data_IF_253110299688
#
_entry.id   IF_253110299688
#
_cell.length_a   1.000
_cell.length_b   1.000
_cell.length_c   1.000
_cell.angle_alpha   90.00
_cell.angle_beta   90.00
_cell.angle_gamma   90.00
#
_symmetry.space_group_name_H-M   'P 1'
#
loop_
_entity.id
_entity.type
_entity.pdbx_description
1 polymer ?
#
# COMPACT_ATOMS: atom_id res chain seq x y z
N UNK A 1 14.37 21.88 3.07
CA UNK A 1 15.07 21.65 0.97
C UNK A 1 15.45 20.07 1.06
N UNK A 2 16.32 19.33 2.20
CA UNK A 2 16.50 18.19 2.51
C UNK A 2 14.97 17.13 2.22
N UNK A 3 13.89 17.39 3.28
CA UNK A 3 12.28 16.79 3.32
C UNK A 3 12.03 17.11 1.92
N UNK A 4 11.73 17.88 1.42
CA UNK A 4 11.06 18.47 0.17
C UNK A 4 11.92 17.93 -0.95
N UNK A 5 13.16 17.65 -1.10
CA UNK A 5 13.77 16.77 -2.06
C UNK A 5 13.23 15.37 -2.14
N UNK A 6 13.80 14.51 -0.64
CA UNK A 6 13.25 13.47 -0.93
C UNK A 6 12.34 12.97 -0.96
N UNK A 7 10.97 13.62 -0.79
CA UNK A 7 9.69 13.21 -1.68
C UNK A 7 9.45 13.39 -2.92
N UNK A 8 10.46 14.85 -3.69
CA UNK A 8 9.92 14.78 -5.02
C UNK A 8 10.79 13.76 -5.46
N UNK A 9 12.07 13.43 -5.12
CA UNK A 9 12.56 12.43 -5.76
C UNK A 9 11.89 11.23 -5.99
N UNK A 10 11.11 10.52 -4.69
CA UNK A 10 10.47 9.55 -4.40
C UNK A 10 9.11 9.32 -5.38
N UNK A 11 8.38 10.51 -5.20
CA UNK A 11 7.52 10.72 -6.72
C UNK A 11 7.62 10.71 -7.68
N UNK A 12 9.26 10.99 -8.21
CA UNK A 12 9.30 11.04 -9.83
C UNK A 12 9.95 9.27 -9.80
N UNK A 13 10.25 8.59 -8.95
CA UNK A 13 10.54 7.27 -9.24
C UNK A 13 9.51 6.14 -8.99
N UNK A 14 8.19 6.90 -8.33
CA UNK A 14 7.10 5.94 -8.51
C UNK A 14 6.82 5.94 -10.12
N UNK A 15 6.14 7.51 -10.24
CA UNK A 15 6.19 7.83 -11.83
C UNK A 15 6.99 6.48 -12.50
N UNK A 16 8.30 7.01 -13.08
CA UNK A 16 9.36 6.04 -13.51
C UNK A 16 8.88 4.44 -13.13
N UNK A 17 9.02 4.22 -12.25
CA UNK A 17 8.48 2.84 -12.05
C UNK A 17 6.54 2.37 -12.58
N UNK A 18 5.88 3.09 -12.13
CA UNK A 18 4.58 2.67 -12.65
C UNK A 18 4.82 3.30 -14.60
N UNK A 19 5.46 3.57 -14.99
CA UNK A 19 5.05 4.09 -16.62
C UNK A 19 5.76 2.54 -17.62
N UNK A 20 6.10 1.48 -16.61
CA UNK A 20 6.62 0.17 -17.07
C UNK A 20 5.62 -0.93 -17.40
N UNK A 21 4.19 -0.46 -16.63
CA UNK A 21 3.36 -1.20 -16.78
C UNK A 21 2.21 -0.36 -17.48
N UNK A 22 1.54 -1.87 -18.30
CA UNK A 22 0.27 -1.25 -18.68
C UNK A 22 -1.06 -1.96 -18.02
N UNK A 23 -2.50 -1.76 -18.17
CA UNK A 23 -3.81 -2.46 -17.76
C UNK A 23 -3.95 -1.31 -16.83
N UNK A 24 -5.44 -2.44 -16.25
CA UNK A 24 -6.35 -0.52 -15.52
C UNK A 24 -5.58 -0.55 -14.47
N UNK A 25 -6.16 0.93 -14.06
CA UNK A 25 -5.91 1.89 -13.02
C UNK A 25 -4.04 2.15 -13.30
N UNK A 26 -3.26 1.65 -14.08
CA UNK A 26 -1.69 2.20 -13.86
C UNK A 26 -2.55 3.66 -14.54
N UNK A 27 -2.67 3.88 -16.14
CA UNK A 27 -3.22 5.21 -16.61
C UNK A 27 -4.05 6.47 -15.73
N UNK A 28 -4.48 6.05 -15.02
CA UNK A 28 -5.53 6.81 -13.87
C UNK A 28 -4.78 7.32 -12.51
N UNK A 29 -3.78 6.39 -11.95
CA UNK A 29 -2.85 6.47 -11.00
C UNK A 29 -2.02 7.57 -11.76
N UNK A 30 -1.10 7.01 -13.05
CA UNK A 30 -0.20 7.98 -13.12
C UNK A 30 -0.83 9.54 -13.95
N UNK A 31 -2.08 9.75 -14.05
CA UNK A 31 -2.50 11.24 -14.37
C UNK A 31 -2.91 11.51 -13.49
N UNK A 32 -3.04 11.13 -12.56
CA UNK A 32 -3.11 11.99 -10.64
C UNK A 32 -1.97 12.05 -10.28
N UNK A 33 -0.98 11.72 -10.56
CA UNK A 33 0.63 12.11 -10.44
C UNK A 33 0.71 13.51 -11.27
N UNK A 34 0.44 13.02 -12.71
CA UNK A 34 0.90 14.58 -13.41
C UNK A 34 0.12 15.68 -13.17
N UNK A 35 -1.07 15.32 -12.54
CA UNK A 35 -1.96 16.21 -12.03
C UNK A 35 -1.65 17.38 -10.68
N UNK A 36 -0.89 16.58 -10.03
CA UNK A 36 -0.43 16.96 -8.88
C UNK A 36 0.82 16.95 -7.87
N UNK A 37 1.62 16.34 -8.73
CA UNK A 37 3.06 16.28 -8.33
C UNK A 37 3.72 17.42 -7.91
N UNK A 38 3.85 18.27 -9.28
CA UNK A 38 4.11 19.81 -8.67
C UNK A 38 3.60 20.88 -7.40
N UNK A 39 2.66 19.84 -7.16
CA UNK A 39 1.81 20.77 -5.82
C UNK A 39 2.82 21.28 -4.37
N UNK A 40 2.43 21.85 -3.38
CA UNK A 40 3.22 22.67 -2.56
C UNK A 40 3.42 21.77 -1.39
N UNK A 41 4.62 21.35 -0.92
CA UNK A 41 4.74 20.32 0.12
C UNK A 41 4.66 20.82 1.35
N UNK A 42 3.38 20.17 2.19
CA UNK A 42 3.43 20.34 3.62
C UNK A 42 4.25 19.52 4.60
N UNK A 43 4.51 20.15 5.72
CA UNK A 43 4.93 19.21 6.83
C UNK A 43 4.12 18.52 7.77
N UNK A 44 3.72 17.29 7.51
CA UNK A 44 2.67 16.28 8.47
C UNK A 44 3.72 15.34 8.87
N UNK A 45 3.47 15.42 10.26
CA UNK A 45 4.31 14.99 10.99
C UNK A 45 3.42 13.28 11.08
N UNK A 46 3.97 12.30 10.95
CA UNK A 46 3.60 10.93 10.87
C UNK A 46 4.07 10.38 12.54
N UNK A 47 3.18 8.60 12.84
CA UNK A 47 3.65 8.34 13.67
C UNK A 47 4.64 7.40 13.87
N UNK A 48 5.22 7.07 14.82
CA UNK A 48 6.27 5.18 14.75
C UNK A 48 5.11 4.24 15.01
N UNK A 49 5.36 3.27 14.13
CA UNK A 49 4.86 1.90 14.23
C UNK A 49 5.96 0.65 14.41
N UNK A 50 5.55 -0.13 14.97
CA UNK A 50 6.94 -1.56 15.11
C UNK A 50 6.56 -1.72 13.27
N UNK A 51 6.30 -1.87 12.73
CA UNK A 51 6.52 -2.62 11.95
C UNK A 51 6.89 -1.94 10.73
N UNK A 52 7.09 -0.29 10.95
CA UNK A 52 8.39 0.47 10.29
C UNK A 52 9.62 -0.09 10.29
N UNK A 53 9.96 -1.21 11.04
CA UNK A 53 11.09 -1.86 11.64
C UNK A 53 11.43 -2.60 10.52
N UNK A 54 10.67 -2.92 9.85
CA UNK A 54 10.71 -4.09 8.35
C UNK A 54 10.93 -3.26 7.02
N UNK A 55 10.86 -1.66 7.02
CA UNK A 55 11.28 -1.15 5.92
C UNK A 55 12.32 -1.50 5.09
N UNK A 56 13.67 -1.67 6.25
CA UNK A 56 15.01 -1.95 5.70
C UNK A 56 14.77 -3.19 5.00
N UNK A 57 14.02 -4.39 5.84
CA UNK A 57 13.57 -5.46 4.72
C UNK A 57 13.31 -5.35 3.37
N UNK A 58 12.00 -5.01 3.50
CA UNK A 58 11.44 -5.30 2.36
C UNK A 58 12.31 -3.90 1.25
N UNK A 59 12.91 -2.66 1.64
CA UNK A 59 13.69 -1.86 0.75
C UNK A 59 14.91 -3.00 0.09
N UNK A 60 15.64 -3.39 0.91
CA UNK A 60 16.31 -4.76 0.55
C UNK A 60 16.30 -5.63 -0.56
N UNK A 61 15.14 -5.93 -0.44
CA UNK A 61 14.16 -7.04 -1.32
C UNK A 61 13.94 -6.22 -2.82
N UNK A 62 13.58 -5.29 -2.54
CA UNK A 62 13.22 -4.18 -3.77
C UNK A 62 14.62 -4.08 -4.30
N UNK A 63 15.45 -3.64 -3.93
CA UNK A 63 16.93 -3.33 -4.25
C UNK A 63 17.48 -4.46 -5.30
N UNK A 64 17.31 -5.76 -4.75
CA UNK A 64 17.73 -7.40 -4.95
C UNK A 64 17.14 -7.45 -6.34
N UNK A 65 15.77 -6.83 -6.18
CA UNK A 65 14.90 -7.27 -7.64
C UNK A 65 15.29 -6.24 -8.91
N UNK A 66 16.11 -5.13 -8.75
CA UNK A 66 16.85 -4.34 -9.70
C UNK A 66 16.31 -2.96 -9.64
N UNK A 67 15.40 -2.61 -8.68
CA UNK A 67 14.66 -1.33 -8.39
C UNK A 67 15.50 -0.41 -7.14
N UNK A 68 16.83 -0.25 -7.30
CA UNK A 68 17.59 0.34 -6.91
C UNK A 68 17.47 1.34 -6.75
N UNK A 69 16.98 2.37 -7.39
CA UNK A 69 16.44 3.83 -7.68
C UNK A 69 15.38 3.67 -6.71
N UNK A 70 14.25 3.40 -6.85
CA UNK A 70 13.06 3.49 -6.10
C UNK A 70 13.13 2.94 -4.82
N UNK A 71 13.98 2.00 -4.15
CA UNK A 71 14.47 1.46 -3.08
C UNK A 71 15.30 2.97 -2.62
N UNK A 72 16.35 3.62 -2.98
CA UNK A 72 17.33 4.06 -2.82
C UNK A 72 16.28 5.96 -1.83
N UNK A 73 15.53 5.99 -3.12
CA UNK A 73 14.07 6.90 -3.02
C UNK A 73 13.35 6.97 -1.49
N UNK A 74 12.80 5.35 -1.83
CA UNK A 74 11.71 5.03 -0.50
C UNK A 74 12.72 5.34 0.67
N UNK A 75 13.98 4.69 1.44
CA UNK A 75 14.79 4.83 1.73
C UNK A 75 14.66 6.39 2.45
N UNK A 76 15.54 7.23 1.62
CA UNK A 76 15.72 8.70 1.86
C UNK A 76 14.21 9.30 2.46
N UNK A 77 12.82 8.70 1.77
CA UNK A 77 11.96 9.68 1.80
C UNK A 77 10.97 9.04 3.20
N UNK A 78 11.10 7.57 4.05
CA UNK A 78 10.77 7.12 4.56
C UNK A 78 10.47 7.83 6.18
N UNK A 79 11.94 8.80 6.62
CA UNK A 79 11.70 9.82 7.99
C UNK A 79 11.00 11.02 7.72
N UNK A 80 10.49 11.31 6.57
CA UNK A 80 9.41 12.20 6.30
C UNK A 80 8.08 11.84 6.13
N UNK A 81 7.88 10.58 5.94
CA UNK A 81 6.88 10.02 5.76
C UNK A 81 5.18 9.96 6.51
N UNK A 82 4.07 10.73 6.47
CA UNK A 82 3.12 10.85 7.87
C UNK A 82 2.48 9.76 7.93
N UNK A 83 3.14 8.45 8.62
CA UNK A 83 2.88 7.04 8.35
C UNK A 83 1.44 6.94 9.17
N UNK A 84 0.85 6.38 9.70
CA UNK A 84 -0.15 5.96 10.35
C UNK A 84 -1.25 4.82 9.73
N UNK A 85 -1.89 3.98 10.69
CA UNK A 85 -2.92 3.17 10.58
C UNK A 85 -4.43 3.47 9.88
N UNK A 86 -4.88 2.58 9.11
CA UNK A 86 -6.07 2.56 8.70
C UNK A 86 -7.18 2.56 9.75
N UNK A 87 -7.93 4.10 10.64
CA UNK A 87 -8.66 4.44 11.14
C UNK A 87 -10.28 3.51 11.14
N UNK A 88 -10.54 3.65 9.80
CA UNK A 88 -11.90 3.11 9.32
C UNK A 88 -12.19 1.29 9.86
N UNK A 89 -11.84 0.39 10.39
CA UNK A 89 -11.68 -0.75 10.73
C UNK A 89 -12.06 -0.63 12.06
N UNK A 90 -13.09 -1.80 12.47
CA UNK A 90 -13.06 -1.93 14.55
C UNK A 90 -11.83 -3.07 14.22
N UNK A 91 -11.59 -2.73 14.98
CA UNK A 91 -9.86 -4.29 15.47
C UNK A 91 -10.36 -5.51 15.12
N UNK A 92 -11.04 -5.67 15.62
CA UNK A 92 -11.82 -7.14 15.98
C UNK A 92 -12.25 -7.71 14.29
N UNK A 93 -13.02 -6.70 13.42
CA UNK A 93 -13.76 -7.65 12.08
C UNK A 93 -12.46 -7.36 11.49
N UNK A 94 -11.37 -6.33 11.46
CA UNK A 94 -10.52 -6.62 10.58
C UNK A 94 -9.00 -8.01 11.24
N UNK A 95 -8.92 -8.25 11.82
CA UNK A 95 -8.05 -8.92 12.68
C UNK A 95 -7.33 -8.16 13.33
N UNK A 96 -7.06 -9.29 14.72
CA UNK A 96 -6.32 -7.99 15.66
C UNK A 96 -4.35 -7.67 15.05
N UNK A 97 -4.32 -9.03 14.02
CA UNK A 97 -2.63 -9.08 13.71
C UNK A 97 -2.70 -8.10 12.92
N UNK A 98 -3.32 -8.18 11.86
CA UNK A 98 -3.17 -7.20 10.86
C UNK A 98 -3.83 -5.28 11.60
N UNK A 99 -4.55 -5.42 12.57
CA UNK A 99 -4.82 -4.02 12.95
C UNK A 99 -3.35 -3.37 13.46
N UNK A 100 -2.20 -4.47 14.14
CA UNK A 100 -1.14 -4.14 15.00
C UNK A 100 0.12 -3.92 13.90
N UNK A 101 0.27 -4.64 12.63
CA UNK A 101 1.30 -4.82 11.94
C UNK A 101 1.06 -4.45 10.90
N UNK A 102 0.03 -2.98 10.04
CA UNK A 102 0.32 -2.17 9.21
C UNK A 102 0.37 -0.83 9.40
N UNK A 103 1.16 -0.31 8.16
CA UNK A 103 1.24 0.93 8.41
C UNK A 103 0.97 1.66 6.74
N UNK A 104 0.43 3.08 6.21
CA UNK A 104 0.35 3.60 5.23
C UNK A 104 0.91 4.78 5.16
N UNK A 105 1.25 5.52 4.29
CA UNK A 105 1.47 6.75 4.19
C UNK A 105 0.88 7.73 3.11
N UNK A 106 0.09 8.58 2.82
CA UNK A 106 0.28 9.68 1.51
C UNK A 106 0.86 10.16 1.23
N UNK A 107 1.23 10.01 0.19
CA UNK A 107 2.32 11.12 -0.33
C UNK A 107 1.41 12.49 -1.45
N UNK A 108 0.34 11.80 -1.80
CA UNK A 108 -0.77 12.88 -2.87
C UNK A 108 -1.59 12.33 -2.09
N UNK A 109 -2.62 13.31 -1.67
CA UNK A 109 -4.20 13.13 -1.04
C UNK A 109 -4.72 14.11 -0.76
N UNK A 110 -6.09 14.23 -0.43
CA UNK A 110 -6.48 15.41 0.96
C UNK A 110 -5.93 15.85 2.49
N UNK A 111 -4.98 14.52 2.50
CA UNK A 111 -4.42 14.69 4.10
C UNK A 111 -2.91 14.09 3.47
N UNK A 112 -2.49 14.11 2.41
CA UNK A 112 -1.15 13.82 1.88
C UNK A 112 -0.03 14.77 2.31
N UNK A 113 0.90 14.39 1.58
CA UNK A 113 2.20 15.46 1.78
C UNK A 113 1.67 16.50 0.49
N UNK A 114 1.49 15.99 -0.41
CA UNK A 114 1.05 16.61 -1.54
C UNK A 114 -0.59 17.39 -1.91
N UNK A 115 -1.26 18.25 -1.43
CA UNK A 115 -2.24 18.10 -0.93
C UNK A 115 -3.15 17.59 -2.93
N UNK A 116 -3.70 16.86 -2.91
CA UNK A 116 -4.74 16.13 -4.40
C UNK A 116 -6.11 16.03 -3.98
N UNK A 117 -7.40 16.47 -4.57
CA UNK A 117 -8.82 16.29 -4.50
C UNK A 117 -9.20 14.97 -5.15
N UNK A 118 -9.71 14.14 -4.35
CA UNK A 118 -10.82 12.83 -4.96
C UNK A 118 -9.35 11.53 -5.65
N UNK A 119 -8.30 11.64 -4.88
CA UNK A 119 -7.18 11.07 -5.45
C UNK A 119 -5.96 10.90 -3.95
N UNK A 120 -5.34 9.76 -3.77
CA UNK A 120 -4.40 9.02 -2.98
C UNK A 120 -3.39 8.40 -3.37
N UNK A 121 -2.65 8.93 -2.96
CA UNK A 121 -1.15 7.99 -3.60
C UNK A 121 -0.33 7.81 -2.59
N UNK A 122 -0.19 6.83 -2.29
CA UNK A 122 0.93 6.30 -1.16
C UNK A 122 1.67 4.71 -1.11
N UNK A 123 2.59 5.15 -0.21
CA UNK A 123 3.45 3.73 0.32
C UNK A 123 2.27 2.77 1.53
N UNK A 124 2.14 1.59 1.42
CA UNK A 124 1.80 0.73 2.09
C UNK A 124 2.17 -0.27 2.70
N UNK A 125 2.75 -0.28 3.79
CA UNK A 125 3.70 -2.03 4.56
C UNK A 125 2.51 -2.56 5.63
N UNK A 126 2.58 -4.09 4.80
CA UNK A 126 2.48 -4.74 6.15
C UNK A 126 3.55 -6.05 6.70
N UNK A 127 3.46 -6.40 7.56
CA UNK A 127 3.97 -7.57 8.54
C UNK A 127 4.35 -8.78 7.38
N UNK A 128 5.07 -10.02 7.53
CA UNK A 128 5.21 -10.85 6.90
C UNK A 128 4.15 -12.10 7.65
N UNK A 129 3.37 -12.44 6.81
CA UNK A 129 2.57 -13.42 7.73
C UNK A 129 0.96 -12.89 8.34
N UNK A 130 0.91 -11.93 7.97
CA UNK A 130 -0.21 -11.60 8.05
C UNK A 130 -1.66 -11.24 7.20
N UNK A 131 -2.72 -11.79 7.42
CA UNK A 131 -4.22 -11.47 6.51
C UNK A 131 -4.34 -10.25 6.47
N UNK A 132 -4.43 -9.93 5.79
CA UNK A 132 -5.52 -8.65 5.52
C UNK A 132 -7.08 -8.89 4.81
N UNK A 133 -7.44 -9.25 6.00
CA UNK A 133 -8.94 -9.59 5.57
C UNK A 133 -9.87 -9.41 4.59
N UNK A 134 -11.02 -10.02 4.09
CA UNK A 134 -11.92 -9.13 3.09
C UNK A 134 -12.44 -8.28 3.18
N UNK A 135 -12.11 -6.90 2.48
CA UNK A 135 -12.69 -5.93 2.41
C UNK A 135 -13.07 -5.10 1.18
N UNK A 136 -13.90 -4.28 1.13
CA UNK A 136 -14.55 -3.53 -0.07
C UNK A 136 -14.40 -1.59 0.32
N UNK A 137 -14.12 -1.18 -0.59
CA UNK A 137 -14.60 0.25 -0.56
C UNK A 137 -14.96 0.87 -2.03
N UNK A 138 -15.36 2.39 -2.00
CA UNK A 138 -15.87 2.61 -2.90
C UNK A 138 -15.06 3.03 -4.06
N UNK A 139 -13.43 3.45 -3.52
CA UNK A 139 -12.37 4.42 -4.55
C UNK A 139 -11.64 2.97 -5.11
N UNK A 140 -11.78 3.24 -6.64
CA UNK A 140 -10.98 2.23 -7.38
C UNK A 140 -9.77 2.05 -7.56
N UNK A 141 -9.05 1.07 -7.02
CA UNK A 141 -7.50 1.28 -6.18
C UNK A 141 -6.54 0.55 -7.08
N UNK A 142 -5.14 0.61 -7.38
CA UNK A 142 -4.10 0.03 -8.01
C UNK A 142 -3.45 -0.35 -6.34
N UNK A 143 -2.82 -1.52 -6.44
CA UNK A 143 -1.89 -1.68 -5.99
C UNK A 143 -0.48 -2.32 -6.37
N UNK A 144 0.36 -1.56 -6.83
CA UNK A 144 1.96 -2.03 -7.48
C UNK A 144 2.75 -2.39 -6.05
N UNK A 145 2.84 -4.08 -5.84
CA UNK A 145 3.91 -4.66 -4.73
C UNK A 145 5.20 -4.53 -5.37
N UNK A 146 6.37 -3.55 -4.55
CA UNK A 146 7.39 -3.80 -4.77
C UNK A 146 7.92 -5.29 -4.05
N UNK A 147 7.51 -5.92 -3.13
CA UNK A 147 7.33 -6.85 -2.81
C UNK A 147 7.10 -8.58 -3.03
N UNK A 148 7.32 -9.29 -2.93
CA UNK A 148 6.29 -10.26 -2.78
C UNK A 148 7.15 -12.04 -2.78
N UNK A 149 6.95 -13.23 -3.10
CA UNK A 149 5.18 -13.41 -3.56
C UNK A 149 4.06 -12.97 -2.39
N UNK A 150 3.06 -12.80 -2.79
CA UNK A 150 2.19 -12.15 -1.77
C UNK A 150 0.44 -13.12 -2.38
N UNK A 151 -0.83 -13.63 -1.82
CA UNK A 151 -1.34 -14.38 -2.00
C UNK A 151 -2.81 -13.10 -2.26
N UNK A 152 -3.34 -13.29 -3.15
CA UNK A 152 -4.58 -12.40 -3.41
C UNK A 152 -5.92 -13.05 -3.73
N UNK A 153 -7.09 -12.56 -3.08
CA UNK A 153 -8.08 -13.20 -3.66
C UNK A 153 -8.98 -12.11 -3.76
N UNK A 154 -10.22 -12.25 -4.84
CA UNK A 154 -11.53 -11.35 -4.77
C UNK A 154 -12.75 -11.46 -4.99
N UNK A 155 -12.98 -12.57 -3.96
CA UNK A 155 -14.13 -12.87 -3.59
C UNK A 155 -14.11 -13.75 -1.93
N UNK A 156 -15.09 -13.17 -0.76
CA UNK A 156 -14.96 -14.03 0.14
C UNK A 156 -14.39 -15.68 0.17
N UNK A 157 -13.82 -16.40 0.89
CA UNK A 157 -13.59 -17.66 0.91
C UNK A 157 -12.74 -18.11 -0.44
N UNK A 158 -13.00 -17.24 -1.12
CA UNK A 158 -12.15 -17.76 -2.56
C UNK A 158 -11.12 -18.27 -2.48
N UNK A 159 -10.10 -19.28 -3.10
CA UNK A 159 -8.30 -19.70 -2.87
C UNK A 159 -7.70 -18.40 -3.02
N UNK A 160 -6.59 -18.33 -2.76
CA UNK A 160 -5.58 -17.19 -2.68
C UNK A 160 -4.66 -17.62 -3.93
N UNK A 161 -4.70 -16.73 -4.96
CA UNK A 161 -4.03 -16.90 -5.93
C UNK A 161 -2.39 -16.00 -5.81
N UNK A 162 -1.43 -16.79 -5.65
CA UNK A 162 0.16 -16.08 -5.67
C UNK A 162 0.82 -15.42 -6.69
N UNK A 163 1.00 -14.23 -6.40
CA UNK A 163 1.59 -12.78 -7.25
C UNK A 163 3.02 -12.70 -7.30
N UNK A 164 3.74 -13.14 -8.01
CA UNK A 164 5.13 -12.45 -7.73
C UNK A 164 5.29 -10.58 -7.30
N UNK A 165 6.40 -10.55 -6.75
CA UNK A 165 6.95 -8.62 -6.76
C UNK A 165 6.42 -8.51 -8.54
N UNK A 166 6.14 -6.99 -8.25
CA UNK A 166 5.89 -5.95 -9.20
C UNK A 166 4.94 -6.52 -10.64
N UNK A 167 3.56 -6.90 -9.90
CA UNK A 167 2.67 -7.46 -10.79
C UNK A 167 1.76 -6.83 -9.95
N UNK A 168 1.23 -5.45 -10.75
CA UNK A 168 -0.32 -4.42 -10.12
C UNK A 168 -0.93 -5.27 -10.17
N UNK A 169 -1.86 -5.50 -9.42
CA UNK A 169 -3.14 -5.46 -9.13
C UNK A 169 -4.26 -3.89 -9.12
N UNK A 170 -5.23 -4.47 -9.79
CA UNK A 170 -6.37 -3.47 -9.76
C UNK A 170 -7.50 -4.07 -9.29
N UNK A 171 -8.24 -3.41 -8.21
CA UNK A 171 -9.51 -3.39 -7.83
C UNK A 171 -10.58 -3.13 -8.38
N UNK A 172 -11.56 -3.22 -8.61
CA UNK A 172 -12.57 -1.98 -9.33
C UNK A 172 -13.09 -1.69 -8.29
N UNK A 173 -14.30 -0.87 -8.00
CA UNK A 173 -15.11 -0.03 -6.68
C UNK A 173 -16.20 -1.17 -6.58
N UNK A 174 -15.83 -1.46 -5.19
CA UNK A 174 -16.55 -2.25 -4.19
C UNK A 174 -16.74 -3.71 -4.14
N UNK A 175 -15.61 -3.96 -5.21
CA UNK A 175 -14.88 -5.37 -5.22
C UNK A 175 -14.52 -5.92 -3.89
N UNK A 176 -14.96 -6.80 -3.47
CA UNK A 176 -14.33 -7.73 -2.55
C UNK A 176 -12.88 -8.05 -2.55
N UNK A 177 -12.12 -7.49 -2.13
CA UNK A 177 -10.45 -8.32 -1.95
C UNK A 177 -9.74 -8.39 -0.85
N UNK A 178 -8.39 -9.24 -0.49
CA UNK A 178 -7.93 -10.01 0.67
C UNK A 178 -6.33 -10.22 0.00
N UNK A 179 -5.76 -10.23 1.30
CA UNK A 179 -4.15 -9.69 0.90
C UNK A 179 -3.73 -11.17 1.96
N UNK A 180 -3.02 -12.02 1.40
CA UNK A 180 -2.31 -12.96 2.45
C UNK A 180 -0.87 -12.69 2.70
N UNK A 181 -0.30 -12.46 3.49
CA UNK A 181 1.33 -11.41 3.15
C UNK A 181 1.97 -13.15 3.41
N UNK A 182 2.91 -13.30 2.24
CA UNK A 182 3.90 -14.26 2.68
C UNK A 182 5.38 -14.06 3.86
N UNK A 183 5.83 -14.28 3.18
CA UNK A 183 7.22 -14.82 4.22
C UNK A 183 8.22 -13.42 4.00
N UNK A 184 7.90 -12.52 3.09
CA UNK A 184 8.61 -10.86 3.04
C UNK A 184 7.51 -10.22 3.20
N UNK A 185 8.03 -8.77 4.10
CA UNK A 185 7.24 -7.82 4.33
C UNK A 185 6.35 -7.47 3.25
N UNK A 186 5.03 -7.08 3.47
CA UNK A 186 4.17 -6.38 1.82
C UNK A 186 5.33 -4.80 1.34
N UNK A 187 5.77 -4.75 1.02
CA UNK A 187 5.71 -3.39 0.67
C UNK A 187 5.03 -2.98 -0.67
N UNK A 188 4.11 -2.09 -0.83
CA UNK A 188 3.39 -1.56 -2.32
C UNK A 188 3.37 -0.31 -1.88
N UNK A 189 3.23 0.47 -3.56
CA UNK A 189 2.53 1.81 -3.95
C UNK A 189 1.02 1.23 -4.03
N UNK A 190 0.39 2.17 -3.28
CA UNK A 190 -1.25 1.97 -3.65
C UNK A 190 -1.78 3.38 -4.29
N UNK A 191 -2.83 3.21 -4.80
CA UNK A 191 -3.07 4.51 -5.61
C UNK A 191 -4.67 4.52 -5.47
N UNK A 192 -5.57 5.05 -4.99
CA UNK A 192 -6.85 5.33 -5.28
C UNK A 192 -7.39 6.48 -6.36
N UNK A 193 -7.91 6.71 -7.29
CA UNK A 193 -8.57 7.29 -8.16
C UNK A 193 -9.71 8.36 -8.16
N UNK A 194 -10.56 7.90 -7.56
CA UNK A 194 -11.86 8.85 -7.27
C UNK A 194 -12.47 8.59 -5.41
N UNK A 195 -13.33 8.86 -5.67
CA UNK A 195 -14.66 8.66 -4.08
C UNK A 195 -13.55 8.40 -2.84
N UNK A 196 -12.54 8.26 -2.63
CA UNK A 196 -11.64 8.30 -1.20
C UNK A 196 -11.91 8.61 0.13
N UNK A 197 -13.26 9.12 -0.23
CA UNK A 197 -14.00 9.59 1.18
C UNK A 197 -14.25 8.78 1.84
N UNK A 198 -15.02 7.60 0.92
CA UNK A 198 -15.55 6.85 1.56
C UNK A 198 -14.77 5.58 2.01
N UNK A 199 -15.54 5.28 3.34
CA UNK A 199 -14.67 4.44 4.13
C UNK A 199 -14.57 2.66 3.66
N UNK A 200 -13.42 2.43 3.51
CA UNK A 200 -13.85 0.57 3.51
C UNK A 200 -14.47 -0.25 4.69
N UNK A 201 -15.06 -1.40 3.99
CA UNK A 201 -15.80 -2.15 5.12
C UNK A 201 -15.27 -3.61 4.85
N UNK A 202 -15.09 -3.82 6.35
CA UNK A 202 -14.96 -5.71 6.33
C UNK A 202 -15.74 -5.90 5.25
N UNK A 203 -15.63 -7.35 4.86
CA UNK A 203 -16.58 -8.58 4.03
C UNK A 203 -15.91 -9.62 4.62
N UNK A 204 -17.50 -9.96 5.66
CA UNK A 204 -17.08 -11.21 6.38
C UNK A 204 -16.96 -12.96 5.42
N UNK A 205 -16.05 -13.46 6.31
CA UNK A 205 -15.32 -14.87 5.02
C UNK A 205 -15.29 -15.83 6.02
N UNK A 206 -15.72 -17.32 5.66
CA UNK A 206 -15.62 -18.41 6.85
C UNK A 206 -14.66 -18.61 7.45
N UNK A 207 -13.10 -18.20 6.41
CA UNK A 207 -12.38 -19.31 6.28
C UNK A 207 -11.01 -18.61 7.11
N UNK A 208 -10.87 -16.96 7.45
CA UNK A 208 -10.25 -16.55 8.45
C UNK A 208 -9.35 -17.14 9.93
N UNK A 209 -10.09 -17.41 10.23
CA UNK A 209 -9.17 -18.13 11.45
C UNK A 209 -9.18 -19.52 11.39
N UNK A 210 -9.03 -20.19 9.93
CA UNK A 210 -8.10 -21.37 9.41
C UNK A 210 -7.33 -20.89 9.30
N UNK A 211 -7.00 -19.47 8.00
CA UNK A 211 -6.18 -19.03 7.65
C UNK A 211 -4.79 -18.59 8.18
N UNK A 212 -5.21 -17.54 9.53
CA UNK A 212 -4.77 -16.82 10.46
C UNK A 212 -3.99 -18.10 11.53
N UNK A 213 -4.41 -19.16 12.09
CA UNK A 213 -3.85 -20.26 12.62
C UNK A 213 -2.97 -21.08 12.10
N UNK A 214 -3.08 -21.17 10.89
CA UNK A 214 -1.61 -21.72 9.93
C UNK A 214 -0.76 -21.04 9.45
N UNK A 215 -0.71 -19.60 10.04
CA UNK A 215 0.50 -18.85 10.26
C UNK A 215 1.14 -19.29 10.81
N UNK A 216 2.56 -18.90 10.61
CA UNK A 216 3.68 -18.92 11.66
C UNK A 216 3.54 -17.68 12.79
N UNK A 217 3.62 -18.03 14.07
CA UNK A 217 3.67 -17.17 15.19
C UNK A 217 5.24 -16.47 15.07
N UNK A 218 5.48 -15.33 14.87
CA UNK A 218 6.40 -14.45 15.46
C UNK A 218 6.64 -14.73 16.65
#
# INVERSE_FOLDING_TARGET
>A
MQMEQAIRDLVYEIETYLARFEGAGVSDVRAGIARWRDGPIRPISGRHFSVLGLIDQAVGCLAESGERSLANAIERAVPHLPWITYPGYAREAIGTRFADNHAHASLMGEEGLIKAADYDLGLFIIAPNTLYRDHKHAAPELYAPLTGPHGWRFAPGAPFTWKAAHRPVWNEPFQPHAINVGDVPFLCIFGWTRDVREISRVVPAPDWDVIERTQPSR
#
